data_IF_044418612613
#
_entry.id   IF_044418612613
#
_cell.length_a   1.000
_cell.length_b   1.000
_cell.length_c   1.000
_cell.angle_alpha   90.00
_cell.angle_beta   90.00
_cell.angle_gamma   90.00
#
_symmetry.space_group_name_H-M   'P 1'
#
loop_
_entity.id
_entity.type
_entity.pdbx_description
1 polymer ?
#
# COMPACT_ATOMS: atom_id res chain seq x y z
N UNK A 1 -21.68 -13.95 -13.04
CA UNK A 1 -20.45 -13.91 -13.38
C UNK A 1 -19.81 -13.62 -11.85
N UNK A 2 -19.30 -14.29 -10.62
CA UNK A 2 -18.85 -14.01 -9.18
C UNK A 2 -18.03 -12.66 -9.02
N UNK A 3 -18.03 -12.11 -7.99
CA UNK A 3 -17.50 -10.75 -8.22
C UNK A 3 -15.82 -11.34 -8.12
N UNK A 4 -15.77 -12.18 -7.50
CA UNK A 4 -14.13 -13.18 -7.32
C UNK A 4 -13.63 -13.24 -8.39
N UNK A 5 -14.49 -13.42 -9.53
CA UNK A 5 -13.96 -13.98 -10.47
C UNK A 5 -13.91 -12.81 -11.68
N UNK A 6 -14.29 -11.68 -11.18
CA UNK A 6 -13.90 -10.67 -12.19
C UNK A 6 -12.78 -9.70 -11.83
N UNK A 7 -12.44 -9.82 -9.96
CA UNK A 7 -11.33 -9.62 -9.84
C UNK A 7 -10.35 -10.04 -10.59
N UNK A 8 -10.03 -11.40 -10.32
CA UNK A 8 -8.93 -12.55 -10.80
C UNK A 8 -9.10 -12.17 -11.95
N UNK A 9 -10.26 -11.98 -12.89
CA UNK A 9 -9.38 -11.67 -14.16
C UNK A 9 -8.81 -9.99 -14.26
N UNK A 10 -9.47 -9.43 -14.28
CA UNK A 10 -9.15 -7.83 -13.86
C UNK A 10 -7.41 -7.97 -13.31
N UNK A 11 -7.22 -8.71 -12.45
CA UNK A 11 -5.71 -8.33 -11.99
C UNK A 11 -4.98 -9.75 -12.45
N UNK A 12 -5.09 -10.15 -13.16
CA UNK A 12 -4.34 -11.63 -13.84
C UNK A 12 -4.11 -12.90 -12.65
N UNK A 13 -4.92 -12.95 -11.47
CA UNK A 13 -4.73 -14.01 -10.79
C UNK A 13 -5.14 -15.49 -11.09
N UNK A 14 -4.35 -16.18 -10.77
CA UNK A 14 -4.20 -17.25 -11.04
C UNK A 14 -4.77 -18.75 -10.46
N UNK A 15 -4.94 -17.93 -9.01
CA UNK A 15 -5.51 -19.06 -8.43
C UNK A 15 -6.17 -18.59 -6.33
N UNK A 16 -7.01 -18.77 -6.51
CA UNK A 16 -7.40 -18.61 -4.55
C UNK A 16 -6.41 -17.97 -3.62
N UNK A 17 -5.44 -19.42 -3.85
CA UNK A 17 -4.37 -18.90 -2.87
C UNK A 17 -3.90 -17.71 -2.83
N UNK A 18 -3.01 -17.26 -4.37
CA UNK A 18 -2.78 -15.84 -4.68
C UNK A 18 -3.45 -14.55 -4.38
N UNK A 19 -5.06 -14.75 -4.58
CA UNK A 19 -5.89 -13.83 -4.10
C UNK A 19 -5.78 -13.49 -2.50
N UNK A 20 -5.86 -14.26 -1.64
CA UNK A 20 -5.50 -14.43 -0.62
C UNK A 20 -4.39 -14.12 0.26
N UNK A 21 -3.16 -14.39 -0.54
CA UNK A 21 -1.77 -13.73 -0.02
C UNK A 21 -1.42 -12.04 -0.32
N UNK A 22 -2.21 -11.67 -1.90
CA UNK A 22 -2.79 -10.34 -2.13
C UNK A 22 -2.69 -9.82 -1.34
N UNK A 23 -4.15 -9.95 -0.31
CA UNK A 23 -5.31 -9.39 0.49
C UNK A 23 -4.29 -9.56 2.07
N UNK A 24 -3.44 -10.35 1.84
CA UNK A 24 -2.81 -10.47 3.64
C UNK A 24 -1.12 -9.41 3.31
N UNK A 25 -1.13 -9.54 2.12
CA UNK A 25 -0.21 -8.35 1.91
C UNK A 25 -0.79 -6.53 1.95
N UNK A 26 -1.23 -7.06 1.26
CA UNK A 26 -2.25 -5.31 1.28
C UNK A 26 -2.81 -4.77 2.90
N UNK A 27 -2.89 -5.59 3.89
CA UNK A 27 -3.47 -5.73 5.11
C UNK A 27 -2.06 -5.00 6.24
N UNK A 28 -1.10 -6.25 5.71
CA UNK A 28 0.02 -5.73 6.87
C UNK A 28 0.75 -4.05 5.91
N UNK A 29 0.75 -4.26 4.80
CA UNK A 29 1.25 -3.14 4.30
C UNK A 29 0.54 -1.81 4.40
N UNK A 30 -0.26 -1.88 4.68
CA UNK A 30 -1.53 -0.74 4.86
C UNK A 30 -1.48 -0.40 6.40
N UNK A 31 -1.54 -0.81 7.39
CA UNK A 31 -1.19 -0.89 8.81
C UNK A 31 0.02 -0.38 9.35
N UNK A 32 1.09 -1.06 8.53
CA UNK A 32 2.49 -0.47 8.57
C UNK A 32 2.90 0.48 8.08
N UNK A 33 2.43 0.94 6.96
CA UNK A 33 2.55 2.64 6.34
C UNK A 33 1.66 3.68 7.15
N UNK A 34 0.52 3.00 7.62
CA UNK A 34 0.18 4.22 8.96
C UNK A 34 0.50 4.27 10.11
N UNK A 35 1.66 3.38 10.30
CA UNK A 35 1.88 3.25 11.91
C UNK A 35 3.44 4.11 11.53
N UNK A 36 4.37 3.73 10.30
CA UNK A 36 5.98 4.26 10.09
C UNK A 36 5.47 5.74 9.95
N UNK A 37 4.40 6.29 8.86
CA UNK A 37 4.03 7.73 8.74
C UNK A 37 4.43 8.42 9.71
N UNK A 38 3.73 7.87 10.97
CA UNK A 38 3.85 8.94 12.21
C UNK A 38 5.20 9.45 12.98
N UNK A 39 6.56 8.57 13.24
CA UNK A 39 7.52 8.60 13.09
C UNK A 39 8.28 9.29 12.07
N UNK A 40 7.93 9.12 10.89
CA UNK A 40 8.63 10.30 9.80
C UNK A 40 7.64 11.19 10.00
N UNK A 41 6.60 12.12 9.86
CA UNK A 41 6.45 13.15 10.04
C UNK A 41 6.86 13.91 11.61
N UNK A 42 7.02 12.94 12.32
CA UNK A 42 7.50 13.82 13.71
C UNK A 42 9.19 13.85 13.05
N UNK A 43 10.10 13.38 12.41
CA UNK A 43 11.37 13.46 12.07
C UNK A 43 11.52 14.36 11.37
N UNK A 44 10.36 14.94 10.33
CA UNK A 44 10.60 15.98 9.97
C UNK A 44 9.97 17.42 10.13
N UNK A 45 9.50 17.43 11.87
CA UNK A 45 9.01 18.37 12.46
C UNK A 45 7.60 18.76 12.61
N UNK A 46 6.86 17.82 11.76
CA UNK A 46 5.11 17.88 11.30
C UNK A 46 5.16 17.07 12.68
N UNK A 47 4.64 17.99 14.04
CA UNK A 47 3.71 17.38 15.23
C UNK A 47 2.80 17.55 14.66
N UNK A 48 1.50 16.72 15.44
CA UNK A 48 0.06 17.32 15.31
C UNK A 48 -0.22 18.26 15.64
N UNK A 49 0.81 18.53 17.44
CA UNK A 49 0.71 19.50 18.22
C UNK A 49 1.35 21.77 18.00
N UNK A 50 1.65 21.20 16.67
CA UNK A 50 1.98 22.53 15.85
C UNK A 50 1.42 22.88 14.93
N UNK A 51 0.62 21.95 14.34
CA UNK A 51 0.13 22.28 12.92
C UNK A 51 -1.52 21.78 12.97
N UNK A 52 -2.43 22.60 12.27
CA UNK A 52 -3.42 22.43 12.42
C UNK A 52 -3.88 20.79 11.68
N UNK A 53 -4.59 20.51 11.98
CA UNK A 53 -5.36 19.09 11.51
C UNK A 53 -5.71 19.11 10.22
N UNK A 54 -6.39 20.18 10.00
CA UNK A 54 -6.20 19.87 8.68
C UNK A 54 -5.25 20.03 7.68
N UNK A 55 -4.20 20.56 7.67
CA UNK A 55 -3.06 20.40 7.15
C UNK A 55 -1.85 19.43 7.72
N UNK A 56 -2.02 18.08 8.92
CA UNK A 56 -1.21 17.57 9.16
C UNK A 56 -1.86 15.97 8.32
N UNK A 57 -3.24 16.09 7.95
CA UNK A 57 -3.83 14.74 7.57
C UNK A 57 -3.65 14.60 6.24
N UNK A 58 -3.75 16.16 5.17
CA UNK A 58 -3.08 15.67 3.64
C UNK A 58 -1.68 15.48 3.62
N UNK A 59 -1.33 16.12 4.90
CA UNK A 59 0.69 16.08 4.50
C UNK A 59 0.98 14.25 4.84
N UNK A 60 0.52 13.63 6.04
CA UNK A 60 0.53 12.21 6.01
C UNK A 60 0.01 11.61 4.89
N UNK A 61 -0.88 11.66 4.92
CA UNK A 61 -1.64 11.10 3.06
C UNK A 61 -0.51 11.07 2.29
N UNK A 62 0.13 12.24 2.04
CA UNK A 62 1.13 12.16 0.97
C UNK A 62 2.16 11.35 1.18
N UNK A 63 3.10 11.40 2.48
CA UNK A 63 3.50 10.20 2.80
C UNK A 63 3.33 9.05 2.97
N UNK A 64 2.40 8.52 2.92
CA UNK A 64 1.76 7.29 3.02
C UNK A 64 2.30 6.63 2.11
N UNK A 65 1.52 7.35 0.49
CA UNK A 65 1.45 7.13 -0.26
C UNK A 65 2.63 6.54 -0.87
N UNK A 66 3.86 6.93 -1.18
CA UNK A 66 4.97 6.35 -1.08
C UNK A 66 5.65 5.39 -0.49
N UNK A 67 5.42 5.89 0.74
CA UNK A 67 5.51 4.69 1.83
C UNK A 67 5.24 3.66 1.34
N UNK A 68 3.98 3.58 1.40
CA UNK A 68 3.51 2.34 0.77
C UNK A 68 3.66 1.53 -0.51
N UNK A 69 4.46 1.91 -1.43
CA UNK A 69 4.72 2.02 -2.38
C UNK A 69 6.13 1.21 -2.14
N UNK A 70 6.99 1.99 -1.49
CA UNK A 70 7.92 0.59 -0.93
C UNK A 70 7.87 -0.70 -0.40
N UNK A 71 6.89 -0.13 0.56
CA UNK A 71 6.44 -1.55 1.57
C UNK A 71 5.76 -2.84 0.62
N UNK A 72 4.77 -1.92 -0.34
CA UNK A 72 4.21 -3.14 -0.99
C UNK A 72 5.37 -4.01 -1.89
N UNK A 73 6.27 -3.48 -2.31
CA UNK A 73 7.68 -4.05 -3.21
C UNK A 73 8.47 -5.27 -2.33
N UNK A 74 8.67 -4.49 -1.20
CA UNK A 74 9.09 -5.71 -0.04
C UNK A 74 8.44 -6.78 0.44
N UNK A 75 6.97 -6.26 0.85
CA UNK A 75 6.38 -7.36 1.43
C UNK A 75 5.59 -8.00 0.28
N UNK A 76 5.53 -7.66 -0.48
CA UNK A 76 4.67 -8.57 -1.84
C UNK A 76 5.92 -9.51 -2.37
N UNK A 77 7.18 -9.09 -2.06
CA UNK A 77 8.66 -9.56 -3.09
C UNK A 77 8.70 -10.95 -1.50
N UNK A 78 8.87 -10.48 -0.42
CA UNK A 78 8.63 -11.84 0.59
C UNK A 78 7.73 -13.18 0.88
N UNK A 79 6.27 -12.59 0.50
CA UNK A 79 5.22 -13.26 0.11
C UNK A 79 5.44 -13.69 -1.41
N UNK A 80 6.33 -13.77 -2.26
CA UNK A 80 6.11 -14.13 -3.11
C UNK A 80 5.60 -13.71 -4.50
N UNK A 81 5.26 -12.74 -4.28
CA UNK A 81 4.40 -12.06 -4.96
C UNK A 81 4.93 -10.54 -6.01
N UNK A 82 6.55 -10.95 -5.99
CA UNK A 82 6.61 -9.31 -6.41
C UNK A 82 7.05 -9.14 -7.58
N UNK A 83 6.12 -9.89 -8.86
CA UNK A 83 6.04 -9.46 -10.03
C UNK A 83 4.49 -9.05 -10.34
N UNK A 84 3.90 -9.88 -9.21
CA UNK A 84 2.11 -9.10 -9.48
C UNK A 84 2.61 -7.89 -8.48
N UNK A 85 3.21 -7.39 -7.26
CA UNK A 85 3.33 -6.26 -6.89
C UNK A 85 3.88 -5.11 -7.86
N UNK A 86 5.40 -5.29 -8.45
CA UNK A 86 5.52 -4.54 -9.48
C UNK A 86 4.49 -4.12 -10.61
N UNK A 87 4.24 -5.02 -11.35
CA UNK A 87 3.19 -4.46 -12.10
C UNK A 87 1.85 -3.34 -11.59
N UNK A 88 1.38 -4.09 -10.30
CA UNK A 88 0.35 -2.99 -10.10
C UNK A 88 1.03 -2.05 -9.93
N UNK A 89 1.88 -1.48 -9.35
CA UNK A 89 2.63 -0.16 -9.21
C UNK A 89 3.43 0.25 -10.63
N UNK A 90 3.42 -0.12 -11.38
CA UNK A 90 3.71 0.27 -12.84
C UNK A 90 1.92 0.13 -13.35
N UNK A 91 1.69 0.12 -13.20
CA UNK A 91 -0.35 0.42 -13.61
C UNK A 91 -0.87 0.92 -12.73
N UNK A 92 -0.57 1.66 -11.70
CA UNK A 92 -0.47 3.07 -10.58
C UNK A 92 0.14 4.42 -11.57
N UNK A 93 1.38 3.83 -11.81
CA UNK A 93 2.00 5.08 -12.59
C UNK A 93 1.51 5.12 -14.27
N UNK A 94 1.19 4.64 -14.79
CA UNK A 94 0.82 4.19 -15.96
C UNK A 94 -0.58 4.65 -16.01
N UNK A 95 -0.95 5.68 -15.57
CA UNK A 95 -1.99 6.98 -16.25
C UNK A 95 -1.67 7.50 -17.11
#
# INVERSE_FOLDING_TARGET
MDLVNKIKRKWEIRSNRQLLIIFLVFGITGSTAAWISKPILEFIGIKQSNISLWFYWPIRIIIIFPLYQILLLIIGTIFGQSKFFKNFIKKMFKK
#
